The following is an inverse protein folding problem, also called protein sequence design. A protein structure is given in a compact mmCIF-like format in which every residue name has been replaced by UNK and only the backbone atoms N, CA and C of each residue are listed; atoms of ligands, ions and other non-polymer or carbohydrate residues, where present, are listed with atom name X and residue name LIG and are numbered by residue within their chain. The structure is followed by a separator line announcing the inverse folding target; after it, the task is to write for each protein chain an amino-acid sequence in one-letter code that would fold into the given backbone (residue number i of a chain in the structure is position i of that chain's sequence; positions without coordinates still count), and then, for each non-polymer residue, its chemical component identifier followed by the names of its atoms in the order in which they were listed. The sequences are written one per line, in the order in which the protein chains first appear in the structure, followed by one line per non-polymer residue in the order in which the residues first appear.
data_IF_017648760646
#
_entry.id   IF_017648760646
#
_cell.length_a   1.000
_cell.length_b   1.000
_cell.length_c   1.000
_cell.angle_alpha   90.00
_cell.angle_beta   90.00
_cell.angle_gamma   90.00
#
_symmetry.space_group_name_H-M   'P 1'
#
loop_
_entity.id
_entity.type
_entity.pdbx_description
1 polymer ?
#
# COMPACT_ATOMS: atom_id res chain seq x y z
N UNK A 1 36.42 -61.22 -52.97
CA UNK A 1 36.15 -60.82 -51.69
C UNK A 1 36.96 -59.78 -50.98
N UNK A 2 36.95 -58.36 -50.29
CA UNK A 2 36.20 -57.64 -49.86
C UNK A 2 36.25 -58.17 -48.24
N UNK A 3 37.17 -56.54 -47.78
CA UNK A 3 37.03 -55.03 -47.84
C UNK A 3 37.60 -54.72 -46.84
N UNK A 4 38.73 -53.92 -46.05
CA UNK A 4 38.99 -53.51 -45.74
C UNK A 4 38.82 -51.93 -45.22
N UNK A 5 37.88 -51.23 -44.28
CA UNK A 5 38.00 -50.20 -44.09
C UNK A 5 38.79 -48.40 -43.86
N UNK A 6 38.72 -47.88 -44.56
CA UNK A 6 39.34 -46.76 -44.12
C UNK A 6 38.85 -45.95 -43.12
N UNK A 7 39.59 -45.76 -41.50
CA UNK A 7 38.92 -44.91 -40.76
C UNK A 7 38.58 -43.37 -41.58
N UNK A 8 37.61 -42.79 -41.35
CA UNK A 8 37.66 -41.57 -41.35
C UNK A 8 37.81 -40.46 -40.26
N UNK A 9 38.86 -39.82 -40.00
CA UNK A 9 39.16 -39.11 -39.11
C UNK A 9 38.42 -37.89 -38.93
N UNK A 10 37.30 -37.89 -38.31
CA UNK A 10 36.61 -36.53 -38.19
C UNK A 10 37.10 -35.45 -37.38
N UNK A 11 37.76 -34.95 -37.84
CA UNK A 11 38.20 -33.91 -37.03
C UNK A 11 37.65 -32.67 -36.91
N UNK A 12 36.59 -32.90 -35.57
CA UNK A 12 35.47 -31.70 -35.14
C UNK A 12 36.39 -30.63 -34.78
N UNK A 13 36.24 -29.65 -35.72
CA UNK A 13 37.06 -28.35 -35.04
C UNK A 13 36.43 -27.83 -34.07
N UNK A 14 37.01 -27.87 -32.93
CA UNK A 14 36.61 -26.94 -31.20
C UNK A 14 36.72 -25.64 -31.49
N UNK A 15 35.63 -24.96 -31.85
CA UNK A 15 36.19 -23.35 -32.20
C UNK A 15 36.18 -23.07 -30.42
N UNK A 16 37.41 -22.58 -30.29
CA UNK A 16 37.87 -22.31 -28.83
C UNK A 16 36.96 -20.29 -29.08
N UNK A 17 35.83 -20.75 -28.19
CA UNK A 17 35.42 -19.07 -27.65
C UNK A 17 36.36 -18.48 -27.06
N UNK A 18 37.04 -17.22 -27.55
CA UNK A 18 38.00 -16.55 -27.23
C UNK A 18 37.41 -15.58 -26.23
N UNK A 19 38.24 -15.77 -25.16
CA UNK A 19 37.97 -15.10 -24.02
C UNK A 19 38.75 -13.69 -24.45
N UNK A 20 37.94 -12.81 -24.71
CA UNK A 20 37.97 -11.16 -25.11
C UNK A 20 37.93 -10.85 -23.54
N UNK A 21 39.14 -10.85 -23.01
CA UNK A 21 39.12 -9.48 -21.94
C UNK A 21 38.36 -7.94 -21.90
N UNK A 22 38.27 -8.02 -20.99
CA UNK A 22 37.18 -6.28 -21.38
C UNK A 22 38.73 -5.38 -20.67
N UNK A 23 38.50 -4.43 -22.22
CA UNK A 23 39.54 -3.28 -22.08
C UNK A 23 39.11 -2.66 -21.19
N UNK A 24 40.25 -1.76 -20.45
CA UNK A 24 40.21 -0.74 -19.27
C UNK A 24 39.82 0.58 -19.62
N UNK A 25 39.64 1.07 -21.21
CA UNK A 25 38.61 2.10 -21.95
C UNK A 25 37.14 1.77 -22.26
N UNK A 26 37.05 0.11 -22.12
CA UNK A 26 35.60 -0.01 -22.20
C UNK A 26 35.07 -0.05 -20.41
N UNK A 27 35.60 -0.75 -19.77
CA UNK A 27 34.96 0.00 -18.44
C UNK A 27 34.83 0.81 -17.88
N UNK A 28 35.79 1.93 -17.95
CA UNK A 28 35.86 3.79 -17.72
C UNK A 28 34.37 4.51 -18.59
N UNK A 29 34.52 3.78 -19.88
CA UNK A 29 32.95 4.59 -20.64
C UNK A 29 31.80 4.04 -19.88
N UNK A 30 31.72 2.79 -19.52
CA UNK A 30 30.48 2.14 -18.47
C UNK A 30 30.27 2.53 -16.97
N UNK A 31 31.42 2.99 -16.66
CA UNK A 31 31.42 3.79 -15.13
C UNK A 31 30.83 4.90 -15.49
N UNK A 32 31.62 6.08 -16.53
CA UNK A 32 31.51 7.14 -17.07
C UNK A 32 29.66 7.45 -17.15
N UNK A 33 28.78 6.36 -17.95
CA UNK A 33 28.06 6.32 -18.38
C UNK A 33 26.98 5.92 -17.51
N UNK A 34 27.40 5.10 -16.72
CA UNK A 34 26.16 4.66 -14.97
C UNK A 34 26.34 6.00 -14.70
N UNK A 35 27.03 6.97 -14.33
CA UNK A 35 27.15 8.10 -13.53
C UNK A 35 26.31 9.20 -13.85
N UNK A 36 26.36 9.09 -15.40
CA UNK A 36 25.33 10.09 -16.19
C UNK A 36 23.74 9.53 -15.88
N UNK A 37 23.52 8.63 -16.17
CA UNK A 37 21.98 7.85 -15.77
C UNK A 37 21.71 7.74 -14.37
N UNK A 38 22.77 7.68 -13.56
CA UNK A 38 22.28 7.66 -12.22
C UNK A 38 21.88 9.24 -12.04
N UNK A 39 22.83 10.20 -12.11
CA UNK A 39 22.06 11.72 -12.21
C UNK A 39 20.64 11.90 -12.15
N UNK A 40 20.34 11.66 -13.56
CA UNK A 40 19.35 12.09 -14.82
C UNK A 40 18.08 11.15 -13.45
N UNK A 41 18.57 10.10 -12.92
CA UNK A 41 17.32 9.07 -12.37
C UNK A 41 16.70 9.46 -10.94
N UNK A 42 18.19 9.69 -10.05
CA UNK A 42 17.74 10.08 -8.59
C UNK A 42 16.69 11.34 -8.91
N UNK A 43 16.72 12.40 -9.89
CA UNK A 43 16.35 13.55 -9.47
C UNK A 43 14.90 13.12 -10.24
N UNK A 44 14.17 11.76 -10.77
CA UNK A 44 13.13 11.89 -11.41
C UNK A 44 12.18 11.06 -10.18
N UNK A 45 12.76 9.95 -9.57
CA UNK A 45 12.54 9.06 -8.59
C UNK A 45 11.83 9.68 -7.25
N UNK A 46 12.73 10.78 -6.44
CA UNK A 46 12.35 11.70 -5.63
C UNK A 46 10.48 12.32 -6.03
N UNK A 47 10.59 12.78 -7.38
CA UNK A 47 9.26 13.23 -7.76
C UNK A 47 7.92 11.86 -8.07
N UNK A 48 8.75 11.05 -8.28
CA UNK A 48 7.50 10.27 -8.58
C UNK A 48 7.11 9.30 -7.42
N UNK A 49 8.32 9.32 -6.28
CA UNK A 49 7.67 9.04 -4.87
C UNK A 49 6.92 9.54 -4.44
N UNK A 50 6.95 10.71 -3.81
CA UNK A 50 6.17 11.28 -3.46
C UNK A 50 4.33 11.53 -4.60
N UNK A 51 4.42 11.88 -5.54
CA UNK A 51 3.39 11.90 -6.54
C UNK A 51 2.90 10.08 -6.28
N UNK A 52 3.20 9.43 -6.20
CA UNK A 52 2.74 7.37 -5.84
C UNK A 52 1.92 7.43 -4.04
N UNK A 53 3.22 8.33 -3.41
CA UNK A 53 2.48 8.28 -2.05
C UNK A 53 0.91 9.31 -1.94
N UNK A 54 0.87 10.58 -2.90
CA UNK A 54 -0.26 11.32 -2.92
C UNK A 54 -1.47 10.63 -3.44
N UNK A 55 -1.00 9.39 -4.51
CA UNK A 55 -2.02 9.01 -4.90
C UNK A 55 -2.48 7.54 -4.21
N UNK A 56 -1.94 6.44 -3.59
CA UNK A 56 -2.31 5.98 -2.83
C UNK A 56 -3.08 6.67 -1.49
N UNK A 57 -2.41 7.74 -0.95
CA UNK A 57 -3.53 7.98 0.60
C UNK A 57 -4.59 8.90 -0.23
N UNK A 58 -4.81 9.04 -1.38
CA UNK A 58 -6.06 9.39 -1.81
C UNK A 58 -7.27 8.09 -2.12
N UNK A 59 -6.49 7.18 -2.81
CA UNK A 59 -6.80 5.44 -3.16
C UNK A 59 -7.40 5.27 -1.45
N UNK A 60 -6.69 5.67 -0.35
CA UNK A 60 -7.19 5.25 0.70
C UNK A 60 -8.67 5.49 1.34
N UNK A 61 -8.17 7.02 0.89
CA UNK A 61 -9.48 7.82 1.52
C UNK A 61 -10.78 7.19 0.88
N UNK A 62 -11.20 7.62 -0.45
CA UNK A 62 -11.77 6.94 -0.96
C UNK A 62 -12.15 5.48 -1.09
N UNK A 63 -11.26 4.76 -0.87
CA UNK A 63 -11.67 3.18 0.48
C UNK A 63 -12.82 3.24 1.58
N UNK A 64 -12.10 3.92 2.43
CA UNK A 64 -12.94 4.87 3.86
C UNK A 64 -14.38 4.83 3.26
N UNK A 65 -14.41 6.07 2.58
CA UNK A 65 -15.73 7.00 2.09
C UNK A 65 -16.52 6.03 0.80
N UNK A 66 -15.62 5.05 0.21
CA UNK A 66 -16.62 4.33 0.09
C UNK A 66 -17.32 2.93 1.08
N UNK A 67 -16.96 2.49 1.84
CA UNK A 67 -16.78 1.74 2.93
C UNK A 67 -18.32 2.86 3.58
N UNK A 68 -17.79 4.02 4.21
CA UNK A 68 -18.98 4.71 4.69
C UNK A 68 -20.31 5.12 3.99
N UNK A 69 -20.26 5.36 2.21
CA UNK A 69 -21.26 5.17 1.65
C UNK A 69 -22.08 3.41 1.79
N UNK A 70 -21.23 2.57 1.30
CA UNK A 70 -22.08 0.86 1.83
C UNK A 70 -22.98 1.31 3.19
N UNK A 71 -22.39 1.60 4.49
CA UNK A 71 -22.80 1.47 5.85
C UNK A 71 -24.19 2.25 5.85
N UNK A 72 -24.22 3.92 4.79
CA UNK A 72 -25.26 4.25 4.78
C UNK A 72 -26.41 3.68 3.94
N UNK A 73 -26.01 3.21 3.29
CA UNK A 73 -27.04 2.10 2.14
C UNK A 73 -27.60 0.34 3.01
N UNK A 74 -26.99 0.32 3.95
CA UNK A 74 -27.11 -0.93 4.82
C UNK A 74 -28.06 -0.84 5.84
N UNK A 75 -27.39 0.56 6.85
CA UNK A 75 -28.14 0.78 8.32
C UNK A 75 -28.51 2.01 8.21
N UNK A 76 -28.06 3.38 8.04
CA UNK A 76 -28.08 4.29 8.06
C UNK A 76 -27.44 5.56 7.91
N UNK A 77 -27.37 6.87 7.73
CA UNK A 77 -26.17 7.59 7.86
C UNK A 77 -25.51 7.90 8.98
N UNK A 78 -24.19 7.86 8.41
CA UNK A 78 -22.87 7.74 9.79
C UNK A 78 -22.41 9.39 9.95
N UNK A 79 -23.17 9.73 11.22
CA UNK A 79 -23.20 10.89 11.56
C UNK A 79 -22.44 10.95 12.86
N UNK A 80 -21.34 11.15 13.22
CA UNK A 80 -20.88 11.20 14.93
C UNK A 80 -19.89 12.45 14.62
N UNK A 81 -20.07 13.74 15.74
CA UNK A 81 -19.53 14.80 15.93
C UNK A 81 -17.75 14.81 16.11
N UNK A 82 -16.95 14.88 15.19
CA UNK A 82 -15.92 15.24 14.80
C UNK A 82 -15.20 15.41 16.53
N UNK A 83 -14.09 15.04 17.34
CA UNK A 83 -13.56 15.49 18.38
C UNK A 83 -12.07 15.47 18.47
N UNK A 84 -12.15 17.08 17.96
CA UNK A 84 -10.87 17.80 17.82
C UNK A 84 -10.12 17.84 19.04
N UNK A 85 -8.83 17.98 19.40
CA UNK A 85 -7.80 17.45 18.55
C UNK A 85 -7.51 15.78 19.06
N UNK A 86 -8.42 14.83 19.55
CA UNK A 86 -7.91 13.78 20.09
C UNK A 86 -8.55 12.99 18.94
N UNK A 87 -7.94 12.32 18.04
CA UNK A 87 -8.34 11.26 16.87
C UNK A 87 -8.92 10.14 17.05
N UNK A 88 -9.57 10.00 18.28
CA UNK A 88 -10.28 8.83 18.56
C UNK A 88 -11.45 8.47 17.76
N UNK A 89 -11.99 9.62 17.45
CA UNK A 89 -13.60 9.58 16.88
C UNK A 89 -12.96 8.90 15.46
N UNK A 90 -12.53 9.26 14.63
CA UNK A 90 -11.58 8.15 13.58
C UNK A 90 -11.42 6.51 13.74
N UNK A 91 -10.62 6.32 14.92
CA UNK A 91 -10.40 5.02 15.27
C UNK A 91 -11.99 4.34 15.58
N UNK A 92 -13.07 5.29 16.20
CA UNK A 92 -14.29 4.87 16.85
C UNK A 92 -15.14 4.50 15.23
N UNK A 93 -15.00 5.42 14.57
CA UNK A 93 -15.76 5.23 13.26
C UNK A 93 -15.07 4.26 12.52
N UNK A 94 -14.14 3.92 12.26
CA UNK A 94 -13.67 2.60 11.39
C UNK A 94 -13.94 1.05 11.83
N UNK A 95 -13.95 1.47 13.80
CA UNK A 95 -13.75 -0.14 14.05
C UNK A 95 -15.32 -0.29 14.22
N UNK A 96 -16.26 0.38 15.00
CA UNK A 96 -17.78 0.40 15.16
C UNK A 96 -18.61 0.35 14.21
N UNK A 97 -17.74 1.04 13.34
CA UNK A 97 -18.83 1.38 11.93
C UNK A 97 -18.37 1.04 11.14
N UNK A 98 -17.47 0.93 10.61
CA UNK A 98 -16.82 -0.06 9.41
C UNK A 98 -16.53 -1.48 9.35
N UNK A 99 -15.78 -1.96 10.38
CA UNK A 99 -15.00 -2.91 10.47
C UNK A 99 -15.74 -3.80 11.65
N UNK A 100 -16.87 -3.41 12.00
CA UNK A 100 -18.28 -4.37 13.16
C UNK A 100 -18.49 -5.34 12.32
N UNK A 101 -18.58 -6.42 12.24
CA UNK A 101 -19.23 -7.51 12.32
C UNK A 101 -19.86 -8.04 13.26
N UNK A 102 -21.24 -8.45 13.58
CA UNK A 102 -21.47 -9.43 14.11
C UNK A 102 -21.52 -10.92 14.35
N UNK A 103 -20.98 -11.60 15.28
CA UNK A 103 -20.76 -13.03 15.21
C UNK A 103 -21.73 -14.13 14.92
N UNK A 104 -22.94 -13.85 15.49
CA UNK A 104 -24.27 -14.14 15.07
C UNK A 104 -24.38 -13.89 13.22
N UNK A 105 -24.26 -14.91 12.35
CA UNK A 105 -24.48 -14.33 11.13
C UNK A 105 -25.96 -14.06 10.88
N UNK A 106 -27.06 -14.65 11.53
CA UNK A 106 -28.36 -14.06 11.61
C UNK A 106 -28.72 -12.04 12.02
N UNK A 107 -27.73 -12.29 12.73
CA UNK A 107 -27.73 -10.45 13.41
C UNK A 107 -26.94 -10.11 13.07
N UNK A 108 -26.01 -9.97 11.65
CA UNK A 108 -24.85 -9.58 10.63
C UNK A 108 -25.82 -8.50 10.13
N UNK A 109 -24.86 -7.88 9.78
CA UNK A 109 -25.81 -6.64 8.45
C UNK A 109 -25.36 -6.82 7.31
N UNK A 110 -25.74 -7.22 6.77
CA UNK A 110 -26.10 -7.92 5.05
C UNK A 110 -24.92 -7.00 4.78
N UNK A 111 -23.77 -7.54 4.23
CA UNK A 111 -22.77 -6.60 3.89
C UNK A 111 -21.64 -6.19 4.48
N UNK A 112 -21.46 -6.57 5.84
CA UNK A 112 -20.51 -6.21 6.65
C UNK A 112 -19.65 -7.56 6.95
N UNK A 113 -18.16 -7.30 7.40
CA UNK A 113 -17.81 -5.38 7.51
C UNK A 113 -17.81 -5.05 6.05
N UNK A 114 -17.65 -3.65 6.10
CA UNK A 114 -17.57 -3.09 5.24
C UNK A 114 -16.67 -2.20 4.59
N UNK A 115 -15.34 -2.60 5.43
CA UNK A 115 -13.74 -2.62 4.94
C UNK A 115 -13.23 -3.72 5.49
N UNK A 116 -12.05 -4.04 5.16
CA UNK A 116 -11.33 -5.29 5.88
C UNK A 116 -11.16 -5.08 7.37
N UNK A 117 -11.61 -5.96 8.23
CA UNK A 117 -10.97 -6.22 9.75
C UNK A 117 -9.46 -5.97 9.79
N UNK A 118 -8.50 -6.67 9.00
CA UNK A 118 -7.38 -6.53 9.66
C UNK A 118 -6.38 -5.10 9.50
N UNK A 119 -7.62 -4.45 8.55
CA UNK A 119 -6.82 -2.67 8.66
C UNK A 119 -7.10 -2.10 9.71
N UNK A 120 -5.74 -1.79 10.75
CA UNK A 120 -5.12 -1.23 11.60
C UNK A 120 -4.30 0.14 11.62
N UNK A 121 -4.59 1.03 11.38
CA UNK A 121 -4.28 2.08 11.37
C UNK A 121 -4.27 2.74 12.22
N UNK A 122 -2.39 3.63 12.60
CA UNK A 122 -2.30 4.44 13.77
C UNK A 122 -2.65 5.68 13.22
N UNK A 123 -3.15 6.21 14.69
CA UNK A 123 -3.41 7.87 14.93
C UNK A 123 -1.97 8.20 14.95
N UNK A 124 -1.77 9.56 14.25
CA UNK A 124 -0.71 10.30 14.11
C UNK A 124 -1.42 11.92 14.16
N UNK A 125 -0.47 12.64 15.01
CA UNK A 125 -0.63 14.26 14.89
C UNK A 125 0.43 14.79 14.17
N UNK A 126 1.37 14.19 13.53
CA UNK A 126 3.04 14.73 13.10
C UNK A 126 1.94 15.68 11.95
N UNK A 127 2.38 16.80 11.52
CA UNK A 127 2.44 17.32 10.72
C UNK A 127 3.25 16.61 8.69
N UNK A 128 4.26 15.82 9.09
CA UNK A 128 5.12 15.13 8.31
C UNK A 128 4.35 14.22 7.36
N UNK A 129 3.14 13.49 7.87
CA UNK A 129 2.77 12.13 7.83
C UNK A 129 1.54 12.59 6.46
N UNK A 130 0.92 11.50 5.52
CA UNK A 130 -0.50 12.03 5.32
C UNK A 130 -1.64 10.98 5.96
N UNK A 131 -2.58 11.88 6.52
CA UNK A 131 -3.43 11.48 7.69
C UNK A 131 -4.54 11.72 7.20
N UNK A 132 -6.27 10.48 7.51
CA UNK A 132 -7.23 10.69 7.29
C UNK A 132 -7.82 11.06 8.39
N UNK A 133 -9.18 12.08 8.30
CA UNK A 133 -9.70 12.57 9.45
C UNK A 133 -10.89 12.85 9.30
N UNK A 134 -11.61 12.54 9.99
CA UNK A 134 -13.04 12.53 10.23
C UNK A 134 -13.66 13.63 10.32
N UNK A 135 -14.44 14.18 9.43
CA UNK A 135 -15.20 15.20 9.44
C UNK A 135 -16.45 15.35 10.11
N UNK A 136 -17.33 14.28 10.57
CA UNK A 136 -18.43 14.18 11.62
C UNK A 136 -19.31 13.20 10.06
N UNK A 137 -19.18 13.05 8.91
CA UNK A 137 -19.74 12.13 7.83
C UNK A 137 -18.72 11.74 6.72
N UNK A 138 -17.43 12.34 6.59
CA UNK A 138 -16.87 11.65 5.81
C UNK A 138 -15.51 11.63 6.57
N UNK A 139 -14.19 11.42 5.26
CA UNK A 139 -12.92 11.28 5.97
C UNK A 139 -12.11 12.16 4.36
N UNK A 140 -11.47 13.10 5.04
CA UNK A 140 -10.63 14.10 4.68
C UNK A 140 -9.42 13.84 4.21
N UNK A 141 -8.19 14.23 3.58
CA UNK A 141 -7.50 13.94 3.53
C UNK A 141 -6.46 15.14 4.01
N UNK A 142 -5.26 15.13 4.70
CA UNK A 142 -4.38 15.74 5.08
C UNK A 142 -3.18 15.37 4.38
N UNK A 143 -2.88 16.33 3.99
CA UNK A 143 -1.60 16.12 3.24
C UNK A 143 -0.40 16.69 4.30
N UNK A 144 1.12 16.07 3.89
CA UNK A 144 1.78 16.65 4.85
C UNK A 144 2.11 18.34 4.77
N UNK A 145 1.95 19.02 5.73
CA UNK A 145 2.34 20.32 5.99
C UNK A 145 1.00 20.63 6.71
N UNK A 146 -0.31 20.09 6.63
CA UNK A 146 -1.29 20.53 7.44
C UNK A 146 -1.46 20.16 8.63
N UNK A 147 -2.20 21.30 9.51
CA UNK A 147 -2.19 21.19 10.91
C UNK A 147 -3.51 19.97 10.93
N UNK A 148 -3.08 19.14 11.76
CA UNK A 148 -4.78 18.51 12.12
C UNK A 148 -4.27 16.95 13.11
N UNK A 149 -5.12 16.08 13.63
CA UNK A 149 -4.97 14.56 14.00
C UNK A 149 -6.04 13.67 12.99
N UNK A 150 -5.36 12.74 12.94
CA UNK A 150 -5.94 11.36 12.01
C UNK A 150 -5.58 10.34 11.83
N UNK A 151 -5.94 8.97 10.94
CA UNK A 151 -5.54 8.15 10.93
C UNK A 151 -4.11 8.26 10.05
N UNK A 152 -3.17 7.65 10.27
CA UNK A 152 -1.84 8.02 9.25
C UNK A 152 -2.17 6.79 8.42
N UNK A 153 -1.43 7.40 7.20
CA UNK A 153 -1.65 6.77 6.18
C UNK A 153 -0.41 5.94 5.76
N UNK A 154 -0.23 4.61 5.99
CA UNK A 154 1.25 3.76 5.80
C UNK A 154 1.32 3.43 4.65
N UNK A 155 2.90 3.40 4.30
CA UNK A 155 2.49 2.38 2.99
C UNK A 155 3.19 1.79 2.62
N UNK A 156 4.16 0.73 3.76
CA UNK A 156 4.45 -0.20 4.15
C UNK A 156 3.62 -1.58 4.50
N UNK A 157 2.52 -1.34 4.79
CA UNK A 157 1.75 -2.22 4.98
C UNK A 157 1.68 -2.66 6.55
N UNK A 158 2.37 -2.00 7.36
CA UNK A 158 2.24 -2.15 8.93
C UNK A 158 0.79 -1.29 9.60
N UNK A 159 0.06 -1.15 8.50
CA UNK A 159 -1.77 -1.19 8.48
C UNK A 159 -2.24 -2.18 8.85
N UNK A 160 -1.53 -3.80 8.44
CA UNK A 160 -2.43 -4.84 8.05
C UNK A 160 -1.62 -5.34 9.33
N UNK A 161 -2.89 -5.63 9.79
CA UNK A 161 -2.41 -6.61 11.66
C UNK A 161 -3.71 -8.02 11.90
N UNK A 162 -3.83 -7.80 12.94
CA UNK A 162 -4.79 -9.20 13.21
C UNK A 162 -5.81 -8.67 13.54
N UNK A 163 -6.91 -9.11 13.02
CA UNK A 163 -8.92 -9.00 12.33
C UNK A 163 -9.17 -8.02 13.97
N UNK A 164 -9.47 -7.03 14.10
CA UNK A 164 -9.99 -6.38 14.88
C UNK A 164 -11.04 -7.16 15.65
N UNK A 165 -11.39 -7.75 16.97
CA UNK A 165 -12.12 -8.51 17.54
C UNK A 165 -12.96 -7.58 18.29
N UNK A 166 -14.34 -7.42 17.52
CA UNK A 166 -15.39 -6.48 18.56
C UNK A 166 -16.47 -7.16 19.61
N UNK A 167 -16.35 -6.95 20.93
CA UNK A 167 -17.18 -7.62 21.71
C UNK A 167 -18.64 -7.75 21.12
N UNK A 168 -19.17 -8.82 20.97
CA UNK A 168 -20.55 -8.42 20.49
C UNK A 168 -21.60 -7.86 21.66
N UNK A 169 -21.43 -7.42 22.77
CA UNK A 169 -22.39 -7.04 24.19
C UNK A 169 -21.98 -5.34 23.79
N UNK A 170 -20.76 -4.78 22.81
CA UNK A 170 -20.74 -3.03 22.74
C UNK A 170 -21.70 -2.67 22.18
N UNK A 171 -22.49 -2.00 22.30
CA UNK A 171 -23.32 -0.44 21.14
C UNK A 171 -22.18 -0.13 20.47
N UNK A 172 -22.28 0.03 18.87
CA UNK A 172 -20.94 0.41 17.94
C UNK A 172 -20.77 1.88 18.01
N UNK A 173 -22.04 2.06 18.27
CA UNK A 173 -21.94 4.19 18.41
C UNK A 173 -22.64 4.68 19.28
N UNK A 174 -22.59 3.86 20.34
CA UNK A 174 -23.45 4.68 21.45
C UNK A 174 -25.20 5.15 20.98
N UNK A 175 -26.23 5.23 21.84
CA UNK A 175 -27.35 4.82 21.97
C UNK A 175 -27.99 6.19 21.44
#
# INVERSE_FOLDING_TARGET
MTSNCITSHCRAASHGASRRGFSMTEMVICVSLMGVLATIAISSYSSATSAGKTALARQKVEMLNTAVHRYAEAVRELIVTPLAPVGSDELQVLRFALQFRHPDDDRATVGSPFIDATYNPSISASIDDYRMRWTGSLYELLEPGKPGVGLKVVFDGSDIGPAFVSDPNINPLGS
#
